data_IF_013100950577
#
_entry.id   IF_013100950577
#
_cell.length_a   1.000
_cell.length_b   1.000
_cell.length_c   1.000
_cell.angle_alpha   90.00
_cell.angle_beta   90.00
_cell.angle_gamma   90.00
#
_symmetry.space_group_name_H-M   'P 1'
#
loop_
_entity.id
_entity.type
_entity.pdbx_description
1 polymer ?
#
# COMPACT_ATOMS: atom_id res chain seq x y z
N UNK A 1 5.77 -15.40 -61.42
CA UNK A 1 7.28 -16.91 -61.22
C UNK A 1 7.41 -16.09 -59.73
N UNK A 2 6.71 -16.61 -58.95
CA UNK A 2 6.78 -16.70 -56.95
C UNK A 2 8.17 -17.30 -56.72
N UNK A 3 8.63 -16.38 -56.03
CA UNK A 3 10.23 -17.27 -55.30
C UNK A 3 9.71 -18.17 -54.28
N UNK A 4 10.25 -18.84 -53.73
CA UNK A 4 9.70 -19.70 -52.88
C UNK A 4 10.58 -19.21 -51.74
N UNK A 5 9.93 -19.48 -50.66
CA UNK A 5 10.42 -19.30 -49.13
C UNK A 5 11.41 -20.01 -48.56
N UNK A 6 12.86 -19.54 -48.15
CA UNK A 6 13.56 -20.33 -47.82
C UNK A 6 13.41 -21.35 -46.64
N UNK A 7 13.72 -22.60 -46.28
CA UNK A 7 13.28 -22.86 -45.32
C UNK A 7 14.50 -22.22 -44.05
N UNK A 8 13.74 -21.80 -42.89
CA UNK A 8 14.65 -21.33 -41.61
C UNK A 8 14.85 -22.92 -40.93
N UNK A 9 16.12 -22.94 -40.38
CA UNK A 9 16.60 -24.21 -40.01
C UNK A 9 16.43 -24.25 -38.44
N UNK A 10 15.68 -25.79 -38.35
CA UNK A 10 15.62 -26.41 -37.70
C UNK A 10 16.21 -25.84 -36.42
N UNK A 11 15.01 -25.22 -35.12
CA UNK A 11 15.44 -24.75 -33.92
C UNK A 11 15.51 -25.73 -33.06
N UNK A 12 17.25 -26.16 -32.91
CA UNK A 12 17.08 -26.48 -32.16
C UNK A 12 16.73 -27.00 -30.45
N UNK A 13 16.28 -27.86 -29.95
CA UNK A 13 14.87 -28.27 -28.94
C UNK A 13 16.38 -28.00 -27.87
N UNK A 14 16.84 -26.96 -27.11
CA UNK A 14 16.65 -26.77 -25.84
C UNK A 14 14.87 -26.91 -24.83
N UNK A 15 15.11 -28.01 -24.15
CA UNK A 15 13.91 -27.98 -23.13
C UNK A 15 14.22 -26.80 -22.17
N UNK A 16 13.70 -25.41 -22.22
CA UNK A 16 13.51 -24.44 -20.76
C UNK A 16 12.21 -25.34 -20.35
N UNK A 17 12.20 -25.02 -19.06
CA UNK A 17 10.94 -25.12 -18.41
C UNK A 17 9.78 -24.52 -19.18
N UNK A 18 8.92 -24.77 -19.87
CA UNK A 18 7.32 -24.69 -20.43
C UNK A 18 6.73 -24.79 -19.35
N UNK A 19 6.47 -24.13 -18.33
CA UNK A 19 5.74 -23.71 -17.30
C UNK A 19 5.18 -22.49 -17.41
N UNK A 20 3.91 -22.47 -18.24
CA UNK A 20 2.85 -21.50 -18.10
C UNK A 20 2.41 -22.49 -17.30
N UNK A 21 1.60 -21.85 -16.10
CA UNK A 21 0.82 -22.03 -15.31
C UNK A 21 -0.12 -22.49 -16.04
N UNK A 22 -0.35 -24.03 -15.77
CA UNK A 22 -1.41 -24.73 -15.96
C UNK A 22 -3.07 -23.68 -15.03
N UNK A 23 -3.67 -22.96 -16.28
CA UNK A 23 -5.41 -22.57 -15.36
C UNK A 23 -5.51 -23.30 -14.32
N UNK A 24 -5.01 -23.78 -13.04
CA UNK A 24 -5.97 -24.41 -12.19
C UNK A 24 -7.47 -23.69 -11.94
N UNK A 25 -8.33 -24.36 -12.56
CA UNK A 25 -9.98 -23.57 -11.93
C UNK A 25 -9.73 -24.03 -11.00
N UNK A 26 -9.51 -22.83 -10.00
CA UNK A 26 -10.26 -22.27 -8.55
C UNK A 26 -11.63 -21.79 -8.62
N UNK A 27 -12.51 -22.87 -8.94
CA UNK A 27 -13.83 -22.53 -8.39
C UNK A 27 -14.19 -22.16 -7.07
N UNK A 28 -14.66 -21.33 -6.71
CA UNK A 28 -15.04 -21.32 -5.36
C UNK A 28 -14.34 -20.62 -4.29
N UNK A 29 -14.36 -19.47 -3.47
CA UNK A 29 -14.12 -19.25 -2.28
C UNK A 29 -13.65 -17.90 -2.21
N UNK A 30 -14.60 -17.21 -1.69
CA UNK A 30 -14.99 -15.76 -1.42
C UNK A 30 -13.61 -14.68 -1.91
N UNK A 31 -13.88 -14.20 -3.13
CA UNK A 31 -13.36 -12.93 -3.02
C UNK A 31 -14.13 -11.99 -2.15
N UNK A 32 -14.33 -12.31 -1.01
CA UNK A 32 -14.58 -11.09 -0.30
C UNK A 32 -13.78 -9.79 -0.27
N UNK A 33 -14.02 -8.79 -1.02
CA UNK A 33 -13.58 -7.41 -1.58
C UNK A 33 -14.38 -7.31 0.21
N UNK A 34 -14.31 -6.06 0.95
CA UNK A 34 -14.91 -5.19 2.02
C UNK A 34 -16.15 -4.45 0.71
N UNK A 35 -17.48 -4.85 1.53
CA UNK A 35 -18.52 -3.96 1.05
C UNK A 35 -17.84 -2.09 0.42
N UNK A 36 -17.99 -1.78 -0.55
CA UNK A 36 -18.01 -0.47 -1.03
C UNK A 36 -18.96 -0.12 -0.12
N UNK A 37 -18.91 1.48 0.39
CA UNK A 37 -19.37 2.30 1.07
C UNK A 37 -20.86 2.71 0.43
N UNK A 38 -22.29 2.40 1.03
CA UNK A 38 -22.97 2.70 -0.20
C UNK A 38 -22.96 4.37 -1.27
N UNK A 39 -22.92 4.00 -2.08
CA UNK A 39 -23.00 5.43 -2.86
C UNK A 39 -24.41 5.90 -2.77
N UNK A 40 -24.64 6.80 -1.98
CA UNK A 40 -26.11 7.48 -1.77
C UNK A 40 -25.92 8.63 -2.64
N UNK A 41 -26.33 8.18 -3.81
CA UNK A 41 -26.23 8.67 -5.05
C UNK A 41 -27.53 8.94 -4.99
N UNK A 42 -28.08 9.52 -4.01
CA UNK A 42 -30.25 9.12 -4.39
C UNK A 42 -29.99 10.48 -4.45
N UNK A 43 -31.29 10.57 -6.05
CA UNK A 43 -31.68 11.85 -6.95
C UNK A 43 -30.17 12.55 -7.84
N UNK A 44 -30.34 11.89 -8.87
CA UNK A 44 -30.25 12.43 -10.33
C UNK A 44 -32.14 12.14 -10.68
N UNK A 45 -32.51 13.28 -10.78
CA UNK A 45 -33.38 13.62 -11.49
C UNK A 45 -32.36 14.01 -12.80
N UNK A 46 -32.81 14.04 -13.96
CA UNK A 46 -32.33 14.44 -15.17
C UNK A 46 -31.98 15.63 -15.71
N UNK A 47 -32.15 16.61 -14.36
CA UNK A 47 -32.40 18.03 -14.88
C UNK A 47 -32.24 19.35 -13.87
N UNK A 48 -30.95 18.37 -13.05
CA UNK A 48 -30.15 19.14 -12.55
C UNK A 48 -28.68 18.42 -11.84
N UNK A 49 -28.48 18.29 -12.93
CA UNK A 49 -26.58 18.35 -12.75
C UNK A 49 -26.37 19.80 -12.01
N UNK A 50 -26.10 19.77 -10.72
CA UNK A 50 -25.29 20.57 -10.18
C UNK A 50 -24.26 20.60 -10.96
N UNK A 51 -23.45 21.53 -11.49
CA UNK A 51 -22.38 21.38 -11.78
C UNK A 51 -21.27 21.75 -10.64
N UNK A 52 -21.27 20.85 -10.29
CA UNK A 52 -19.68 20.82 -8.60
C UNK A 52 -18.75 21.33 -9.53
N UNK A 53 -18.63 22.38 -9.35
CA UNK A 53 -16.90 23.01 -9.72
C UNK A 53 -16.24 21.66 -10.05
N UNK A 54 -16.19 21.17 -11.14
CA UNK A 54 -15.01 20.19 -11.65
C UNK A 54 -14.22 21.60 -11.97
N UNK A 55 -12.84 21.26 -10.95
CA UNK A 55 -11.59 22.28 -11.22
C UNK A 55 -11.26 21.41 -12.28
N UNK A 56 -11.56 22.12 -13.68
CA UNK A 56 -10.84 21.66 -14.76
C UNK A 56 -9.30 22.10 -14.56
N UNK A 57 -9.00 21.48 -13.75
CA UNK A 57 -7.08 21.42 -14.44
C UNK A 57 -7.08 20.90 -15.12
N UNK A 58 -6.81 22.42 -16.27
CA UNK A 58 -6.57 21.94 -17.46
C UNK A 58 -4.84 21.56 -17.40
N UNK A 59 -4.96 20.33 -18.17
CA UNK A 59 -3.49 19.61 -18.17
C UNK A 59 -2.17 20.57 -18.75
N UNK A 60 -2.73 21.32 -19.16
CA UNK A 60 -1.80 22.55 -19.92
C UNK A 60 -1.19 23.05 -18.88
N UNK A 61 -2.15 23.76 -17.88
CA UNK A 61 -1.37 24.64 -16.63
C UNK A 61 -0.68 23.76 -15.74
N UNK A 62 -0.97 22.54 -15.51
CA UNK A 62 -0.07 21.53 -14.36
C UNK A 62 1.29 21.45 -15.18
N UNK A 63 1.38 21.80 -16.20
CA UNK A 63 2.78 21.36 -17.71
C UNK A 63 3.91 22.17 -17.22
N UNK A 64 3.95 22.99 -16.67
CA UNK A 64 5.04 24.37 -16.98
C UNK A 64 4.97 25.37 -15.80
N UNK A 65 4.99 25.12 -14.01
CA UNK A 65 5.69 25.20 -13.13
C UNK A 65 6.47 24.10 -11.92
N UNK A 66 7.60 23.86 -12.78
CA UNK A 66 8.69 22.90 -11.96
C UNK A 66 8.58 21.45 -12.06
N UNK A 67 7.94 20.92 -12.37
CA UNK A 67 8.09 19.48 -12.62
C UNK A 67 9.05 18.85 -13.60
N UNK A 68 9.32 17.42 -13.43
CA UNK A 68 10.13 17.13 -14.55
C UNK A 68 9.20 16.13 -15.78
N UNK A 69 9.59 16.62 -16.54
CA UNK A 69 8.89 15.41 -18.16
C UNK A 69 9.65 14.17 -18.21
N UNK A 70 8.53 13.15 -17.77
CA UNK A 70 9.00 11.94 -17.88
C UNK A 70 9.08 11.06 -19.17
N UNK A 71 8.34 11.98 -19.90
CA UNK A 71 8.17 11.45 -21.59
C UNK A 71 8.71 11.95 -22.36
N UNK A 72 9.87 12.68 -21.70
CA UNK A 72 10.70 13.67 -23.06
C UNK A 72 11.73 12.51 -24.08
N UNK A 73 12.60 12.93 -24.68
CA UNK A 73 13.39 12.11 -25.09
C UNK A 73 14.77 11.37 -24.19
N UNK A 74 14.98 11.61 -23.11
CA UNK A 74 15.27 10.84 -22.00
C UNK A 74 14.45 9.52 -21.76
N UNK A 75 13.32 9.29 -21.88
CA UNK A 75 12.73 8.11 -21.13
C UNK A 75 13.66 7.16 -21.69
N UNK A 76 14.18 6.86 -22.69
CA UNK A 76 14.59 5.86 -23.29
C UNK A 76 15.98 5.48 -22.84
N UNK A 77 17.00 6.38 -21.99
CA UNK A 77 17.96 6.63 -21.10
C UNK A 77 17.41 5.11 -20.14
N UNK A 78 17.03 5.41 -19.54
CA UNK A 78 16.46 4.84 -18.42
C UNK A 78 16.32 3.17 -18.53
N UNK A 79 15.69 2.98 -19.47
CA UNK A 79 15.46 1.38 -20.19
C UNK A 79 16.49 0.72 -20.60
N UNK A 80 18.08 1.74 -20.60
CA UNK A 80 18.77 0.71 -20.77
C UNK A 80 19.23 -0.42 -20.24
N UNK A 81 19.38 -1.52 -20.61
CA UNK A 81 19.74 -2.69 -20.44
C UNK A 81 20.94 -2.91 -19.64
N UNK A 82 21.58 -3.01 -17.92
CA UNK A 82 22.62 -2.83 -17.24
C UNK A 82 22.92 -4.68 -16.87
N UNK A 83 23.31 -5.12 -17.24
CA UNK A 83 23.87 -6.72 -16.90
C UNK A 83 24.27 -6.78 -15.90
N UNK A 84 24.90 -5.79 -14.98
CA UNK A 84 25.82 -6.50 -13.63
C UNK A 84 24.50 -6.08 -12.70
N UNK A 85 23.25 -5.07 -13.24
CA UNK A 85 22.45 -4.78 -12.30
C UNK A 85 20.88 -5.24 -12.16
N UNK A 86 20.72 -5.71 -13.82
CA UNK A 86 19.52 -6.60 -14.36
C UNK A 86 19.91 -8.39 -13.57
N UNK A 87 20.67 -8.71 -13.11
CA UNK A 87 20.98 -10.14 -12.33
C UNK A 87 20.95 -9.92 -10.60
N UNK A 88 20.55 -10.83 -9.80
CA UNK A 88 21.17 -10.85 -8.46
C UNK A 88 21.74 -11.14 -8.12
N UNK A 89 22.61 -10.95 -7.39
CA UNK A 89 23.59 -11.49 -6.53
C UNK A 89 23.83 -12.60 -6.29
N UNK A 90 24.88 -13.88 -6.69
CA UNK A 90 24.58 -15.18 -6.02
C UNK A 90 25.06 -15.09 -4.58
N UNK A 91 25.04 -14.61 -3.61
CA UNK A 91 25.35 -14.21 -2.38
C UNK A 91 23.97 -15.31 -2.06
N UNK A 92 24.53 -16.65 -0.92
CA UNK A 92 23.12 -17.04 -0.07
C UNK A 92 22.01 -17.63 -1.58
N UNK A 93 22.96 -17.87 -2.67
CA UNK A 93 21.93 -19.06 -3.18
C UNK A 93 22.39 -20.20 -2.99
N UNK A 94 21.71 -21.06 -3.13
CA UNK A 94 21.96 -22.52 -3.07
C UNK A 94 20.67 -23.46 -3.86
N UNK A 95 20.81 -24.73 -3.89
CA UNK A 95 20.48 -25.42 -4.60
C UNK A 95 19.04 -26.26 -3.10
N UNK A 96 19.45 -25.77 -2.05
CA UNK A 96 19.14 -26.87 -0.83
C UNK A 96 17.42 -26.72 -0.54
N UNK A 97 16.69 -27.46 -0.63
CA UNK A 97 15.61 -27.55 -0.43
C UNK A 97 14.82 -27.35 1.20
N UNK A 98 14.01 -25.76 1.46
CA UNK A 98 14.09 -25.55 2.29
C UNK A 98 12.60 -25.74 3.04
N UNK A 99 12.15 -26.08 4.28
CA UNK A 99 10.76 -26.38 4.70
C UNK A 99 9.52 -25.25 5.28
N UNK A 100 8.39 -25.44 4.29
CA UNK A 100 7.83 -24.06 4.24
C UNK A 100 7.18 -24.23 6.18
N UNK A 101 6.85 -22.89 6.52
CA UNK A 101 6.57 -22.77 7.66
C UNK A 101 5.01 -23.30 8.01
N UNK A 102 4.88 -24.41 9.64
CA UNK A 102 4.07 -24.22 9.91
C UNK A 102 3.16 -23.36 10.13
N UNK A 103 1.16 -23.50 10.49
CA UNK A 103 0.59 -23.06 10.79
C UNK A 103 1.38 -22.32 12.46
N UNK A 104 1.42 -23.21 12.75
CA UNK A 104 2.03 -22.94 14.36
C UNK A 104 2.78 -22.00 14.60
N UNK A 105 3.49 -21.92 13.89
CA UNK A 105 5.34 -20.88 13.72
C UNK A 105 4.58 -19.63 13.23
N UNK A 106 3.64 -19.68 12.17
CA UNK A 106 3.43 -18.83 11.58
C UNK A 106 2.26 -17.84 12.56
N UNK A 107 1.65 -18.38 13.81
CA UNK A 107 0.87 -17.57 14.40
C UNK A 107 1.88 -17.24 15.47
N UNK A 108 2.87 -17.48 15.72
CA UNK A 108 3.59 -17.28 16.73
C UNK A 108 4.57 -16.21 16.24
N UNK A 109 4.94 -15.99 15.08
CA UNK A 109 5.75 -14.96 14.35
C UNK A 109 4.47 -13.86 14.32
N UNK A 110 3.17 -14.09 13.79
CA UNK A 110 2.08 -13.02 13.63
C UNK A 110 1.89 -12.20 14.85
N UNK A 111 2.05 -13.17 16.18
CA UNK A 111 1.95 -12.81 17.48
C UNK A 111 2.54 -11.75 17.98
N UNK A 112 4.06 -12.20 17.69
CA UNK A 112 5.25 -11.20 17.76
C UNK A 112 4.78 -9.92 17.23
N UNK A 113 4.93 -9.84 16.10
CA UNK A 113 4.76 -8.79 15.13
C UNK A 113 3.70 -8.07 15.73
N UNK A 114 2.07 -8.66 15.82
CA UNK A 114 1.08 -7.75 16.26
C UNK A 114 1.65 -7.03 17.83
N UNK A 115 2.24 -7.99 18.85
CA UNK A 115 2.64 -6.96 19.56
C UNK A 115 3.83 -5.90 19.84
N UNK A 116 4.52 -6.26 18.48
CA UNK A 116 5.31 -4.69 18.33
C UNK A 116 4.82 -3.84 17.69
N UNK A 117 4.10 -3.95 16.89
CA UNK A 117 3.25 -2.99 16.19
C UNK A 117 1.84 -2.24 17.11
N UNK A 118 1.39 -2.85 17.96
CA UNK A 118 0.25 -2.34 18.96
C UNK A 118 1.44 -1.26 19.60
N UNK A 119 2.57 -1.68 20.38
CA UNK A 119 4.07 -0.98 21.10
C UNK A 119 4.23 0.20 20.42
N UNK A 120 4.41 0.46 19.03
CA UNK A 120 5.11 1.13 18.22
C UNK A 120 3.83 2.16 18.41
N UNK A 121 2.04 1.77 17.48
CA UNK A 121 1.53 2.75 17.49
C UNK A 121 0.91 3.04 18.93
N UNK A 122 1.27 2.98 19.95
CA UNK A 122 1.05 3.45 21.22
C UNK A 122 1.75 4.58 21.83
N UNK A 123 3.69 4.51 21.02
CA UNK A 123 4.34 5.15 21.13
C UNK A 123 4.35 6.71 20.67
N UNK A 124 3.73 5.75 19.21
CA UNK A 124 3.31 7.50 17.96
C UNK A 124 1.75 8.01 18.45
N UNK A 125 1.19 7.65 19.47
CA UNK A 125 0.62 8.17 19.54
C UNK A 125 -0.93 7.90 18.56
N UNK A 126 -0.57 6.74 18.05
CA UNK A 126 -1.59 6.99 16.58
C UNK A 126 -2.59 5.84 17.52
N UNK A 127 -3.90 6.63 17.47
CA UNK A 127 -4.85 6.51 18.19
C UNK A 127 -5.95 4.70 17.46
N UNK A 128 -5.83 3.54 17.62
CA UNK A 128 -6.25 2.85 16.59
C UNK A 128 -7.78 3.49 16.29
N UNK A 129 -7.87 2.96 14.97
CA UNK A 129 -8.83 3.59 14.35
C UNK A 129 -10.22 2.96 14.77
N UNK A 130 -10.41 2.25 15.85
CA UNK A 130 -11.53 1.86 16.33
C UNK A 130 -11.96 3.04 17.49
N UNK A 131 -11.20 3.73 17.64
CA UNK A 131 -11.44 5.32 18.62
C UNK A 131 -11.71 6.25 17.29
N UNK A 132 -11.70 6.55 16.44
CA UNK A 132 -11.80 7.34 15.56
C UNK A 132 -13.85 7.23 14.94
N UNK A 133 -14.67 7.16 16.32
CA UNK A 133 -16.44 7.15 15.72
C UNK A 133 -16.35 8.59 15.79
N UNK A 134 -16.76 8.56 14.54
CA UNK A 134 -17.31 9.32 13.44
C UNK A 134 -18.91 10.06 14.29
N UNK A 135 -19.57 9.31 15.07
CA UNK A 135 -20.46 9.32 15.93
C UNK A 135 -20.58 10.63 16.77
N UNK A 136 -21.31 11.80 16.71
CA UNK A 136 -21.39 13.04 17.63
C UNK A 136 -21.18 12.91 18.81
N UNK A 137 -20.42 14.56 19.04
CA UNK A 137 -19.86 14.90 20.33
C UNK A 137 -20.53 14.74 21.02
N UNK A 138 -20.79 13.76 22.10
CA UNK A 138 -21.43 13.89 23.13
C UNK A 138 -20.50 14.88 24.68
N UNK A 139 -20.71 15.96 24.97
CA UNK A 139 -20.19 17.01 25.57
C UNK A 139 -20.18 15.96 26.80
N UNK A 140 -19.52 15.01 27.19
CA UNK A 140 -18.86 14.86 28.68
C UNK A 140 -18.86 16.05 29.03
N UNK A 141 -20.11 16.48 29.94
CA UNK A 141 -19.98 17.40 30.91
C UNK A 141 -18.62 16.75 32.25
N UNK A 142 -17.70 17.84 32.43
CA UNK A 142 -16.89 17.24 33.50
C UNK A 142 -17.81 18.01 34.66
N UNK A 143 -18.12 16.65 35.51
CA UNK A 143 -18.51 17.30 36.88
C UNK A 143 -17.52 18.11 37.46
N UNK A 144 -18.45 19.58 37.94
CA UNK A 144 -17.38 20.15 38.48
C UNK A 144 -16.52 19.54 39.56
N UNK A 145 -15.66 18.99 40.33
CA UNK A 145 -14.82 19.35 40.79
C UNK A 145 -14.71 20.24 41.85
N UNK A 146 -15.30 20.43 42.91
CA UNK A 146 -15.13 21.15 44.16
C UNK A 146 -13.46 21.62 44.38
N UNK A 147 -12.99 22.56 44.50
CA UNK A 147 -12.10 23.70 44.62
C UNK A 147 -12.20 23.84 45.88
N UNK A 148 -11.75 23.04 46.65
CA UNK A 148 -11.62 23.31 48.07
C UNK A 148 -10.27 23.38 48.71
N UNK A 149 -9.12 24.40 48.48
CA UNK A 149 -7.89 24.43 48.77
C UNK A 149 -7.16 24.27 49.45
N UNK A 150 -6.02 24.09 49.52
CA UNK A 150 -5.10 23.76 50.54
C UNK A 150 -3.24 24.66 49.81
N UNK A 151 -3.16 25.72 50.87
CA UNK A 151 -1.81 26.15 50.24
C UNK A 151 -0.84 25.00 50.68
N UNK A 152 -0.01 24.66 49.56
CA UNK A 152 1.41 24.44 50.77
C UNK A 152 2.62 24.81 49.53
N UNK A 153 3.58 25.16 50.75
CA UNK A 153 4.86 25.54 50.01
C UNK A 153 5.55 24.64 49.58
N UNK A 154 6.94 25.75 48.16
CA UNK A 154 7.20 25.23 47.60
C UNK A 154 8.74 24.88 48.46
N UNK A 155 9.74 24.21 48.81
CA UNK A 155 11.12 24.20 49.22
C UNK A 155 11.91 25.17 47.96
N UNK A 156 12.87 26.11 48.28
CA UNK A 156 13.57 26.88 47.20
C UNK A 156 14.88 25.77 47.53
N UNK A 157 15.74 25.23 46.13
CA UNK A 157 17.03 24.42 46.38
C UNK A 157 17.95 25.62 45.60
N UNK A 158 18.72 25.79 46.63
CA UNK A 158 20.24 26.31 46.17
C UNK A 158 21.44 25.46 46.03
N UNK A 159 21.45 26.06 44.09
CA UNK A 159 22.86 25.62 43.69
C UNK A 159 23.94 26.13 44.39
N UNK A 160 25.01 25.19 45.00
CA UNK A 160 26.40 25.56 44.95
C UNK A 160 27.11 25.79 43.31
#
# INVERSE_FOLDING_TARGET
RKRPRESSPARVSAAGPTTSPARVGFSSGDDVSPPLPPSSLEGFDDDEVVEENVIEDDPEDLEDEGGEDLFGPTLLKDYRENPDKDVYEGGDIDDEEYEAMDVADRMAVEAKLRRRDKETARREGRLPAAFLDDGKFVQRIPAPCNFLGTAMAAPTVRWY
#
